data_IF_875960260384
#
_entry.id   IF_875960260384
#
_cell.length_a   1.000
_cell.length_b   1.000
_cell.length_c   1.000
_cell.angle_alpha   90.00
_cell.angle_beta   90.00
_cell.angle_gamma   90.00
#
_symmetry.space_group_name_H-M   'P 1'
#
loop_
_entity.id
_entity.type
_entity.pdbx_description
1 polymer ?
#
# COMPACT_ATOMS: atom_id res chain seq x y z
N UNK A 1 -25.34 0.00 -81.05
CA UNK A 1 -25.28 0.73 -80.07
C UNK A 1 -26.03 -0.51 -78.70
N UNK A 2 -24.46 -0.93 -77.92
CA UNK A 2 -24.67 -2.28 -76.88
C UNK A 2 -24.51 -1.35 -75.29
N UNK A 3 -25.90 -1.71 -74.80
CA UNK A 3 -25.64 -1.50 -73.50
C UNK A 3 -25.02 -2.15 -72.68
N UNK A 4 -23.81 -1.74 -72.63
CA UNK A 4 -22.70 -2.55 -71.57
C UNK A 4 -23.73 -2.18 -70.04
N UNK A 5 -24.24 -3.09 -69.73
CA UNK A 5 -24.78 -3.06 -67.98
C UNK A 5 -23.52 -3.88 -67.52
N UNK A 6 -22.48 -2.93 -66.73
CA UNK A 6 -21.76 -3.42 -65.57
C UNK A 6 -22.45 -4.40 -64.52
N UNK A 7 -22.38 -4.87 -64.13
CA UNK A 7 -22.82 -5.26 -62.84
C UNK A 7 -22.10 -4.87 -61.76
N UNK A 8 -22.71 -4.27 -61.15
CA UNK A 8 -21.94 -3.78 -59.89
C UNK A 8 -21.94 -4.61 -58.93
N UNK A 9 -21.65 -5.33 -58.48
CA UNK A 9 -21.29 -6.67 -57.73
C UNK A 9 -20.79 -5.98 -56.34
N UNK A 10 -21.83 -6.05 -54.85
CA UNK A 10 -21.45 -6.41 -53.90
C UNK A 10 -20.21 -6.49 -52.80
N UNK A 11 -19.67 -5.16 -53.11
CA UNK A 11 -18.97 -4.29 -52.14
C UNK A 11 -19.90 -4.20 -50.93
N UNK A 12 -20.98 -3.92 -50.63
CA UNK A 12 -21.45 -3.50 -48.84
C UNK A 12 -21.65 -5.07 -48.35
N UNK A 13 -22.25 -5.52 -48.59
CA UNK A 13 -22.59 -7.00 -48.10
C UNK A 13 -21.07 -7.58 -47.70
N UNK A 14 -19.64 -7.39 -47.55
CA UNK A 14 -18.72 -8.21 -47.35
C UNK A 14 -18.27 -6.83 -45.57
N UNK A 15 -18.60 -5.77 -46.23
CA UNK A 15 -17.56 -4.64 -44.66
C UNK A 15 -18.92 -5.19 -43.52
N UNK A 16 -20.47 -5.33 -44.22
CA UNK A 16 -21.09 -5.08 -42.76
C UNK A 16 -20.66 -6.75 -42.29
N UNK A 17 -20.50 -7.20 -42.99
CA UNK A 17 -19.86 -8.85 -41.88
C UNK A 17 -18.67 -8.60 -40.89
N UNK A 18 -18.23 -7.59 -41.55
CA UNK A 18 -16.52 -7.21 -40.97
C UNK A 18 -17.30 -6.46 -39.77
N UNK A 19 -18.08 -5.72 -40.00
CA UNK A 19 -18.54 -4.58 -39.11
C UNK A 19 -19.23 -5.28 -37.41
N UNK A 20 -20.06 -5.93 -38.15
CA UNK A 20 -20.64 -7.17 -36.99
C UNK A 20 -19.42 -7.58 -36.28
N UNK A 21 -18.94 -8.18 -37.15
CA UNK A 21 -17.24 -8.74 -36.19
C UNK A 21 -16.57 -8.14 -35.57
N UNK A 22 -16.09 -6.98 -35.60
CA UNK A 22 -15.52 -5.90 -34.72
C UNK A 22 -16.41 -5.35 -33.56
N UNK A 23 -18.11 -5.31 -34.15
CA UNK A 23 -19.08 -5.25 -32.63
C UNK A 23 -19.07 -5.74 -31.55
N UNK A 24 -19.39 -7.04 -32.20
CA UNK A 24 -19.00 -7.87 -30.96
C UNK A 24 -17.57 -8.20 -30.55
N UNK A 25 -16.60 -8.45 -31.33
CA UNK A 25 -14.99 -8.48 -30.48
C UNK A 25 -14.88 -6.80 -29.60
N UNK A 26 -15.18 -6.13 -29.94
CA UNK A 26 -15.51 -4.73 -28.75
C UNK A 26 -15.87 -4.71 -27.60
N UNK A 27 -16.87 -5.13 -27.50
CA UNK A 27 -17.62 -4.84 -26.17
C UNK A 27 -17.09 -6.49 -25.94
N UNK A 28 -17.08 -7.45 -26.01
CA UNK A 28 -16.07 -8.62 -25.24
C UNK A 28 -14.76 -7.96 -25.00
N UNK A 29 -14.08 -7.61 -25.52
CA UNK A 29 -12.49 -6.68 -25.52
C UNK A 29 -13.04 -5.94 -23.97
N UNK A 30 -13.93 -5.01 -24.27
CA UNK A 30 -14.26 -4.37 -22.92
C UNK A 30 -14.60 -4.55 -21.93
N UNK A 31 -15.20 -5.65 -21.94
CA UNK A 31 -15.82 -6.47 -20.43
C UNK A 31 -14.45 -7.37 -19.74
N UNK A 32 -13.96 -7.76 -20.86
CA UNK A 32 -12.57 -9.10 -20.40
C UNK A 32 -11.64 -7.27 -19.53
N UNK A 33 -11.23 -6.47 -20.16
CA UNK A 33 -10.42 -5.38 -19.85
C UNK A 33 -11.06 -4.82 -18.56
N UNK A 34 -12.48 -4.97 -18.47
CA UNK A 34 -12.86 -4.55 -17.12
C UNK A 34 -12.61 -5.07 -15.71
N UNK A 35 -12.67 -6.51 -16.03
CA UNK A 35 -12.60 -7.94 -15.52
C UNK A 35 -11.13 -7.33 -14.81
N UNK A 36 -10.12 -7.38 -15.70
CA UNK A 36 -8.62 -7.32 -15.39
C UNK A 36 -8.31 -6.32 -14.59
N UNK A 37 -8.65 -5.18 -14.82
CA UNK A 37 -8.88 -3.49 -14.30
C UNK A 37 -9.27 -3.96 -12.84
N UNK A 38 -10.69 -4.58 -12.58
CA UNK A 38 -11.22 -4.60 -11.24
C UNK A 38 -10.12 -5.96 -10.61
N UNK A 39 -10.09 -6.65 -10.98
CA UNK A 39 -8.70 -7.69 -11.00
C UNK A 39 -7.48 -7.23 -9.72
N UNK A 40 -6.69 -6.20 -10.95
CA UNK A 40 -5.41 -5.84 -10.60
C UNK A 40 -5.50 -4.50 -9.34
N UNK A 41 -7.10 -4.19 -9.53
CA UNK A 41 -7.55 -3.19 -8.15
C UNK A 41 -7.17 -3.70 -6.72
N UNK A 42 -7.96 -4.83 -6.99
CA UNK A 42 -8.67 -5.53 -5.83
C UNK A 42 -7.05 -6.57 -5.13
N UNK A 43 -6.34 -6.74 -6.26
CA UNK A 43 -5.09 -7.13 -5.85
C UNK A 43 -3.98 -6.47 -5.58
N UNK A 44 -4.14 -4.74 -6.07
CA UNK A 44 -2.96 -4.01 -5.09
C UNK A 44 -3.58 -3.31 -3.88
N UNK A 45 -5.04 -3.57 -3.66
CA UNK A 45 -5.11 -3.29 -2.39
C UNK A 45 -5.15 -4.17 -1.61
N UNK A 46 -5.08 -5.39 -2.02
CA UNK A 46 -4.91 -6.72 -1.02
C UNK A 46 -3.61 -6.50 -0.75
N UNK A 47 -2.53 -6.35 -1.30
CA UNK A 47 -1.20 -5.66 -1.51
C UNK A 47 -0.55 -5.05 -0.07
N UNK A 48 -1.35 -3.99 0.00
CA UNK A 48 -1.62 -2.56 0.74
C UNK A 48 -1.61 -3.00 2.21
N UNK A 49 -2.86 -3.63 2.61
CA UNK A 49 -3.43 -4.08 3.40
C UNK A 49 -2.57 -4.74 3.88
N UNK A 50 -1.94 -5.99 3.48
CA UNK A 50 -1.01 -7.21 4.09
C UNK A 50 0.21 -6.29 4.02
N UNK A 51 0.54 -5.29 4.08
CA UNK A 51 2.19 -4.92 3.97
C UNK A 51 1.86 -4.21 5.70
N UNK A 52 0.52 -3.54 6.00
CA UNK A 52 0.56 -2.68 7.01
C UNK A 52 0.08 -3.75 8.16
N UNK A 53 -0.44 -4.87 7.86
CA UNK A 53 -1.22 -5.50 8.90
C UNK A 53 0.28 -6.25 9.20
N UNK A 54 1.52 -6.74 8.42
CA UNK A 54 2.53 -7.41 8.90
C UNK A 54 3.47 -6.39 9.64
N UNK A 55 3.48 -4.80 8.82
CA UNK A 55 4.30 -4.34 10.14
C UNK A 55 3.96 -4.03 11.63
N UNK A 56 2.56 -3.96 11.58
CA UNK A 56 1.80 -3.60 12.37
C UNK A 56 1.71 -4.65 13.51
N UNK A 57 1.71 -5.79 13.27
CA UNK A 57 1.80 -7.37 13.70
C UNK A 57 3.21 -7.21 14.43
N UNK A 58 4.16 -7.07 13.56
CA UNK A 58 5.53 -7.01 13.83
C UNK A 58 6.05 -6.09 14.87
N UNK A 59 5.67 -5.05 15.21
CA UNK A 59 5.87 -4.04 15.54
C UNK A 59 5.37 -4.45 17.06
N UNK A 60 4.06 -5.00 17.30
CA UNK A 60 3.43 -5.30 18.17
C UNK A 60 3.80 -6.26 18.78
N UNK A 61 4.46 -7.72 18.39
CA UNK A 61 5.33 -8.54 18.56
C UNK A 61 6.25 -8.13 19.96
N UNK A 62 7.17 -7.05 19.09
CA UNK A 62 8.52 -6.84 19.54
C UNK A 62 7.83 -5.98 20.62
N UNK A 63 7.15 -5.60 20.52
CA UNK A 63 6.30 -4.08 21.95
C UNK A 63 6.18 -5.53 22.70
N UNK A 64 5.21 -6.87 22.60
CA UNK A 64 5.58 -7.70 23.48
C UNK A 64 6.16 -8.41 24.20
N UNK A 65 7.42 -8.16 23.64
CA UNK A 65 8.80 -9.19 24.16
C UNK A 65 9.33 -8.83 24.86
N UNK A 66 8.68 -7.31 25.43
CA UNK A 66 9.65 -6.42 26.50
C UNK A 66 11.13 -5.93 26.33
N UNK A 67 11.37 -5.71 24.85
CA UNK A 67 12.66 -5.67 24.25
C UNK A 67 12.72 -3.71 24.25
N UNK A 68 12.44 -2.88 25.30
CA UNK A 68 12.90 -1.59 25.37
C UNK A 68 10.99 -1.31 24.93
N UNK A 69 11.54 0.28 24.17
CA UNK A 69 9.95 0.81 23.71
C UNK A 69 9.04 0.00 22.93
N UNK A 70 9.76 -0.53 22.26
CA UNK A 70 9.31 -1.73 20.99
C UNK A 70 9.55 -0.36 19.93
N UNK A 71 10.77 0.38 20.28
CA UNK A 71 10.92 0.90 18.68
C UNK A 71 11.75 0.84 17.74
N UNK A 72 11.56 0.48 16.30
CA UNK A 72 12.40 -0.07 15.52
C UNK A 72 12.72 1.32 14.02
N UNK A 73 13.93 1.04 13.38
CA UNK A 73 14.46 1.91 12.58
C UNK A 73 13.87 1.16 11.40
N UNK A 74 13.94 2.15 10.42
CA UNK A 74 13.31 1.56 8.78
C UNK A 74 14.26 0.58 8.44
N UNK A 75 15.74 0.99 8.68
CA UNK A 75 16.73 -0.03 8.07
C UNK A 75 16.20 -1.59 8.63
N UNK A 76 16.29 -1.53 9.91
CA UNK A 76 15.91 -3.15 10.77
C UNK A 76 14.64 -3.34 10.49
N UNK A 77 13.75 -2.50 9.88
CA UNK A 77 12.15 -3.24 9.37
C UNK A 77 12.42 -3.50 7.89
N UNK A 78 13.68 -3.02 7.04
CA UNK A 78 13.51 -3.51 5.65
C UNK A 78 14.25 -5.06 5.49
N UNK A 79 15.47 -5.27 6.65
CA UNK A 79 15.78 -6.05 7.00
C UNK A 79 14.77 -7.41 7.47
N UNK A 80 14.24 -7.29 8.22
CA UNK A 80 13.34 -8.25 8.58
C UNK A 80 11.82 -8.33 8.03
N UNK A 81 11.54 -7.63 7.26
CA UNK A 81 9.88 -7.52 6.97
C UNK A 81 10.18 -7.89 5.33
N UNK A 82 11.73 -7.67 4.52
CA UNK A 82 11.94 -8.08 3.22
C UNK A 82 10.93 -6.69 2.53
N UNK A 83 10.39 -5.51 3.21
CA UNK A 83 10.14 -4.66 2.40
C UNK A 83 11.07 -3.30 2.02
N UNK A 84 10.65 -2.53 0.95
CA UNK A 84 11.66 -1.36 0.63
C UNK A 84 11.19 -0.36 1.81
N UNK A 85 12.25 0.86 1.69
CA UNK A 85 12.18 1.91 2.45
C UNK A 85 10.95 2.47 2.14
N UNK A 86 10.08 2.64 1.04
CA UNK A 86 9.12 3.77 0.38
C UNK A 86 7.98 2.44 1.32
N UNK A 87 8.02 1.43 0.85
CA UNK A 87 6.83 0.73 1.88
C UNK A 87 6.65 0.39 3.03
N UNK A 88 7.92 0.43 3.40
CA UNK A 88 8.09 1.03 5.34
C UNK A 88 7.42 2.06 5.76
N UNK A 89 7.63 3.00 4.97
CA UNK A 89 6.86 4.96 5.19
C UNK A 89 5.45 4.44 4.47
N UNK A 90 5.49 4.24 3.23
CA UNK A 90 3.69 4.10 2.46
C UNK A 90 2.86 3.28 3.87
N UNK A 91 3.71 2.14 4.67
CA UNK A 91 2.72 1.26 5.41
C UNK A 91 2.44 1.57 7.05
N UNK A 92 4.06 2.54 7.24
CA UNK A 92 3.66 3.67 8.70
C UNK A 92 2.55 4.69 8.72
N UNK A 93 2.58 5.23 7.62
CA UNK A 93 1.79 6.37 7.40
C UNK A 93 -0.04 6.07 7.22
N UNK A 94 0.04 5.27 6.30
CA UNK A 94 -1.31 4.91 6.16
C UNK A 94 -1.93 3.42 7.55
N UNK A 95 -1.43 3.62 8.83
CA UNK A 95 -1.64 3.04 9.95
C UNK A 95 -2.15 4.52 11.15
N UNK A 96 -3.27 3.83 11.84
CA UNK A 96 -3.29 4.57 12.58
C UNK A 96 -2.14 4.13 14.17
N UNK A 97 -2.18 3.29 13.95
CA UNK A 97 -1.53 2.51 15.11
C UNK A 97 0.09 2.73 15.64
N UNK A 98 1.21 2.77 14.10
CA UNK A 98 1.79 3.11 14.34
C UNK A 98 2.78 5.01 13.64
N UNK A 99 3.09 4.74 15.11
CA UNK A 99 3.78 6.37 15.39
C UNK A 99 5.29 6.60 14.90
N UNK A 100 5.23 7.61 13.93
CA UNK A 100 6.65 7.78 13.53
C UNK A 100 7.15 9.11 14.52
N UNK A 101 7.84 8.63 15.30
CA UNK A 101 9.41 9.51 16.05
C UNK A 101 10.79 9.70 15.40
N UNK A 102 11.08 10.90 15.79
CA UNK A 102 12.65 11.28 15.27
C UNK A 102 13.24 11.36 16.32
N UNK A 103 14.27 10.16 16.12
CA UNK A 103 15.21 9.95 16.91
C UNK A 103 16.65 10.99 16.63
N UNK A 104 16.57 11.50 18.33
CA UNK A 104 17.58 12.78 18.28
C UNK A 104 19.23 12.38 18.82
N UNK A 105 20.08 12.82 18.42
CA UNK A 105 21.22 12.27 18.74
C UNK A 105 21.87 12.64 19.88
N UNK A 106 22.83 12.82 20.39
CA UNK A 106 23.44 13.35 21.44
C UNK A 106 23.38 14.91 21.20
N UNK A 107 23.80 15.46 20.03
CA UNK A 107 23.48 16.98 20.30
C UNK A 107 22.55 17.47 20.19
N UNK A 108 20.80 16.76 20.33
CA UNK A 108 19.59 16.70 19.94
C UNK A 108 19.06 16.95 18.96
N UNK A 109 19.99 17.24 17.48
CA UNK A 109 19.65 17.47 16.32
C UNK A 109 19.07 15.73 15.70
N UNK A 110 17.79 15.70 15.22
CA UNK A 110 17.18 14.34 14.73
C UNK A 110 18.03 13.72 13.62
N UNK A 111 18.02 12.57 13.98
CA UNK A 111 19.19 12.00 13.07
C UNK A 111 18.41 10.46 12.69
N UNK A 112 17.64 9.97 13.08
CA UNK A 112 17.08 8.63 12.72
C UNK A 112 15.16 8.78 13.00
N UNK A 113 14.61 8.06 12.23
CA UNK A 113 13.09 7.83 12.14
C UNK A 113 13.31 6.57 12.68
N UNK A 114 12.20 6.64 13.84
CA UNK A 114 12.28 5.34 14.55
C UNK A 114 10.16 5.22 14.54
N UNK A 115 9.96 4.15 14.33
CA UNK A 115 8.30 3.17 14.65
C UNK A 115 8.66 2.69 15.68
N UNK A 116 6.85 3.14 16.00
CA UNK A 116 6.51 1.92 17.24
C UNK A 116 5.08 2.10 17.15
N UNK A 117 4.80 1.12 17.76
CA UNK A 117 3.26 0.72 18.04
C UNK A 117 2.17 1.21 19.48
N UNK A 118 1.51 2.15 18.87
CA UNK A 118 0.89 2.90 19.53
C UNK A 118 -0.10 2.16 20.13
N UNK A 119 -1.10 1.60 21.15
CA UNK A 119 -2.37 1.31 21.90
C UNK A 119 -3.58 2.68 21.75
N UNK A 120 -3.24 3.91 21.60
CA UNK A 120 -3.62 4.74 21.65
C UNK A 120 -3.91 5.04 22.54
N UNK A 121 -3.66 4.73 24.05
CA UNK A 121 -3.66 5.48 25.36
C UNK A 121 -2.12 5.12 25.64
N UNK A 122 -1.61 6.58 26.19
CA UNK A 122 -0.04 6.42 26.34
C UNK A 122 0.35 6.19 27.80
N UNK A 123 -0.90 5.99 28.65
CA UNK A 123 -0.89 5.24 30.37
C UNK A 123 -0.10 3.74 30.01
N UNK A 124 -1.05 3.13 28.82
CA UNK A 124 -0.67 2.14 28.89
C UNK A 124 0.69 1.68 27.65
N UNK A 125 0.57 2.63 26.70
CA UNK A 125 1.88 2.46 26.48
C UNK A 125 2.97 2.62 26.89
N UNK A 126 3.06 3.33 28.16
CA UNK A 126 4.13 3.25 29.37
C UNK A 126 4.07 1.98 30.04
N UNK A 127 3.09 1.61 30.57
CA UNK A 127 3.30 0.03 30.62
C UNK A 127 3.52 -1.02 30.39
N UNK A 128 3.32 -1.12 29.25
CA UNK A 128 3.93 -2.15 28.27
C UNK A 128 5.52 -1.37 27.45
N UNK A 129 5.91 -0.37 27.72
CA UNK A 129 7.56 0.28 27.55
C UNK A 129 8.45 0.45 28.86
N UNK A 130 7.42 0.13 29.53
CA UNK A 130 8.28 0.45 31.26
C UNK A 130 8.66 0.18 32.65
N UNK A 131 8.63 -1.36 32.76
CA UNK A 131 9.63 -1.45 34.03
C UNK A 131 10.40 -0.85 34.04
N UNK A 132 11.22 -0.44 32.83
CA UNK A 132 12.83 0.15 32.96
C UNK A 132 13.05 1.78 32.60
N UNK A 133 13.25 2.09 33.57
CA UNK A 133 14.18 3.83 33.43
C UNK A 133 13.32 4.92 32.97
N UNK A 134 12.78 5.62 34.01
CA UNK A 134 12.39 7.33 33.67
C UNK A 134 13.73 8.18 32.97
N UNK A 135 13.59 8.12 31.59
CA UNK A 135 13.96 9.33 30.77
C UNK A 135 13.08 10.36 30.84
N UNK A 136 13.32 11.40 31.70
CA UNK A 136 12.02 12.22 31.49
C UNK A 136 11.89 13.50 30.49
N UNK A 137 12.27 13.06 29.27
CA UNK A 137 11.83 13.55 28.16
C UNK A 137 11.04 13.08 27.07
N UNK A 138 9.57 13.12 27.68
CA UNK A 138 8.40 13.34 27.43
C UNK A 138 7.67 14.71 27.29
N UNK A 139 8.03 15.22 26.26
CA UNK A 139 6.40 16.44 26.65
C UNK A 139 5.95 15.78 25.22
N UNK A 140 4.34 15.29 25.54
CA UNK A 140 3.33 14.87 24.71
C UNK A 140 3.43 16.43 24.26
N UNK A 141 2.99 16.97 22.43
CA UNK A 141 2.38 17.56 21.85
C UNK A 141 0.68 17.59 21.92
N UNK A 142 0.66 18.68 23.26
CA UNK A 142 -0.38 19.42 23.28
C UNK A 142 -0.89 19.62 21.41
N UNK A 143 -1.93 19.28 21.17
CA UNK A 143 -3.17 19.80 20.83
C UNK A 143 -3.83 20.95 20.66
#
# INVERSE_FOLDING_TARGET
>A
MTDEATPSLSTSNWLDGISWLFGLGANLAAIITAVIAVWVWLWFRAQRVRRRRRLEQYLREVKLAGDGMGQRTVLHLIGNLRMTEAQVFEAAFDSKVVVTVPGQDHTGIANRIYFQYTTGDPSEDLRLAGGGRRDSRWRPYAR
#
